data_IF_464176223666
#
_entry.id   IF_464176223666
#
_cell.length_a   1.000
_cell.length_b   1.000
_cell.length_c   1.000
_cell.angle_alpha   90.00
_cell.angle_beta   90.00
_cell.angle_gamma   90.00
#
_symmetry.space_group_name_H-M   'P 1'
#
loop_
_entity.id
_entity.type
_entity.pdbx_description
1 polymer ?
#
# COMPACT_ATOMS: atom_id res chain seq x y z
N UNK A 1 20.70 -12.41 12.11
CA UNK A 1 19.89 -12.96 11.15
C UNK A 1 19.68 -11.98 9.59
N UNK A 2 19.65 -12.73 8.55
CA UNK A 2 19.82 -11.89 7.25
C UNK A 2 18.28 -12.20 6.78
N UNK A 3 17.44 -10.99 6.63
CA UNK A 3 16.26 -11.19 6.44
C UNK A 3 16.05 -11.22 4.74
N UNK A 4 15.17 -11.86 4.29
CA UNK A 4 14.65 -12.03 3.03
C UNK A 4 14.34 -10.60 2.58
N UNK A 5 15.11 -9.82 1.58
CA UNK A 5 14.96 -8.86 1.29
C UNK A 5 14.35 -9.11 -0.41
N UNK A 6 13.07 -8.21 -0.58
CA UNK A 6 13.02 -7.69 -2.07
C UNK A 6 12.51 -6.03 -2.01
N UNK A 7 13.18 -5.94 -3.41
CA UNK A 7 13.24 -4.68 -3.47
C UNK A 7 11.83 -4.04 -4.70
N UNK A 8 10.89 -3.46 -4.56
CA UNK A 8 10.02 -3.01 -5.69
C UNK A 8 10.19 -1.51 -6.02
N UNK A 9 9.88 -1.24 -7.33
CA UNK A 9 9.33 -0.19 -7.42
C UNK A 9 8.36 0.66 -7.87
N UNK A 10 7.59 1.84 -7.04
CA UNK A 10 6.23 2.26 -7.31
C UNK A 10 5.92 3.72 -8.13
N UNK A 11 5.78 3.71 -9.16
CA UNK A 11 5.42 5.04 -9.88
C UNK A 11 4.20 5.72 -9.16
N UNK A 12 3.97 6.31 -8.81
CA UNK A 12 2.55 7.29 -8.55
C UNK A 12 2.79 8.83 -8.68
N UNK A 13 1.58 9.39 -9.09
CA UNK A 13 1.55 11.14 -9.12
C UNK A 13 0.59 11.54 -8.32
N UNK A 14 0.06 11.07 -7.18
CA UNK A 14 -0.76 11.54 -6.33
C UNK A 14 -0.21 11.59 -4.77
N UNK A 15 0.49 10.61 -4.68
CA UNK A 15 1.30 10.46 -3.24
C UNK A 15 0.59 9.42 -2.44
N UNK A 16 -0.40 8.22 -3.20
CA UNK A 16 -1.12 7.15 -2.68
C UNK A 16 -0.98 5.66 -3.06
N UNK A 17 -0.53 5.10 -1.80
CA UNK A 17 -0.18 3.43 -2.31
C UNK A 17 -0.97 2.69 -1.48
N UNK A 18 -0.86 1.37 -2.19
CA UNK A 18 -1.47 0.71 -1.81
C UNK A 18 -0.92 -0.71 -1.65
N UNK A 19 -1.20 -1.73 -0.87
CA UNK A 19 -0.69 -2.74 -0.76
C UNK A 19 -2.11 -3.57 -0.64
N UNK A 20 -2.17 -4.42 -1.97
CA UNK A 20 -3.71 -5.13 -2.62
C UNK A 20 -3.38 -6.53 -2.58
N UNK A 21 -4.44 -7.43 -1.97
CA UNK A 21 -4.74 -8.78 -2.20
C UNK A 21 -5.87 -8.71 -3.37
N UNK A 22 -4.99 -8.98 -4.34
CA UNK A 22 -6.11 -8.41 -5.74
C UNK A 22 -6.64 -9.60 -6.16
N UNK A 23 -6.80 -11.07 -5.54
CA UNK A 23 -7.97 -11.86 -5.98
C UNK A 23 -9.21 -11.55 -5.10
N UNK A 24 -8.92 -10.98 -3.68
CA UNK A 24 -9.93 -10.33 -2.88
C UNK A 24 -10.87 -9.05 -2.76
N UNK A 25 -9.55 -8.39 -3.31
CA UNK A 25 -9.89 -6.93 -3.55
C UNK A 25 -11.23 -6.23 -5.03
N UNK A 26 -12.32 -5.84 -4.25
CA UNK A 26 -13.34 -5.82 -5.41
C UNK A 26 -13.08 -4.42 -6.06
N UNK A 27 -12.22 -4.49 -6.94
CA UNK A 27 -11.52 -3.15 -7.36
C UNK A 27 -12.67 -1.91 -7.61
N UNK A 28 -13.62 -2.40 -8.96
CA UNK A 28 -14.66 -1.87 -9.47
C UNK A 28 -15.70 -1.02 -8.39
N UNK A 29 -15.70 0.12 -8.66
CA UNK A 29 -16.39 1.27 -7.37
C UNK A 29 -17.87 1.78 -8.49
N UNK A 30 -17.85 2.33 -9.47
CA UNK A 30 -18.25 2.91 -10.20
C UNK A 30 -17.75 4.04 -11.22
N UNK A 31 -18.36 4.08 -12.73
CA UNK A 31 -17.71 4.64 -13.61
C UNK A 31 -17.79 6.46 -13.65
N UNK A 32 -18.51 6.72 -12.22
CA UNK A 32 -18.99 8.33 -11.66
C UNK A 32 -18.15 8.17 -10.35
N UNK A 33 -17.83 7.61 -9.77
CA UNK A 33 -17.40 7.80 -8.45
C UNK A 33 -17.18 9.19 -8.38
N UNK A 34 -16.98 9.95 -7.14
CA UNK A 34 -16.43 11.06 -6.36
C UNK A 34 -14.70 10.56 -5.78
N UNK A 35 -14.13 11.37 -4.90
CA UNK A 35 -13.33 11.09 -4.00
C UNK A 35 -13.27 10.62 -2.42
N UNK A 36 -14.85 11.34 -2.54
CA UNK A 36 -15.12 10.72 -0.95
C UNK A 36 -15.56 9.05 -1.17
N UNK A 37 -16.04 8.57 -2.85
CA UNK A 37 -16.87 7.34 -2.65
C UNK A 37 -15.47 6.30 -2.71
N UNK A 38 -13.98 6.75 -3.28
CA UNK A 38 -12.71 6.15 -3.65
C UNK A 38 -12.20 5.86 -1.98
N UNK A 39 -11.98 6.98 -1.78
CA UNK A 39 -11.84 6.96 0.22
C UNK A 39 -12.51 6.08 1.34
N UNK A 40 -13.46 6.35 1.43
CA UNK A 40 -14.95 5.29 1.73
C UNK A 40 -14.63 3.69 1.56
N UNK A 41 -14.51 3.43 -0.17
CA UNK A 41 -14.52 2.32 -0.75
C UNK A 41 -12.59 1.42 -0.02
N UNK A 42 -11.81 2.34 0.16
CA UNK A 42 -10.47 2.27 0.72
C UNK A 42 -10.77 1.30 1.92
N UNK A 43 -11.20 2.76 2.76
CA UNK A 43 -11.67 2.24 4.54
C UNK A 43 -12.28 0.99 4.72
N UNK A 44 -13.36 0.36 3.61
CA UNK A 44 -14.31 -0.30 3.71
C UNK A 44 -13.42 -1.36 3.89
N UNK A 45 -12.64 -1.71 2.72
CA UNK A 45 -11.41 -2.78 2.47
C UNK A 45 -10.36 -2.98 3.00
N UNK A 46 -9.99 -1.76 3.80
CA UNK A 46 -9.02 -2.07 4.95
C UNK A 46 -9.80 -2.37 5.93
N UNK A 47 -10.80 -2.04 6.59
CA UNK A 47 -11.35 -2.98 7.63
C UNK A 47 -11.72 -4.42 7.29
N UNK A 48 -11.35 -4.82 6.41
CA UNK A 48 -11.76 -6.30 5.65
C UNK A 48 -10.79 -6.62 5.46
N UNK A 49 -9.42 -6.28 5.54
CA UNK A 49 -8.06 -6.58 5.64
C UNK A 49 -7.42 -6.62 4.05
N UNK A 50 -8.28 -6.51 2.63
CA UNK A 50 -8.05 -6.98 1.32
C UNK A 50 -6.96 -5.65 0.99
N UNK A 51 -6.54 -4.61 1.74
CA UNK A 51 -5.97 -3.49 1.13
C UNK A 51 -5.47 -2.93 2.22
N UNK A 52 -4.16 -2.12 2.47
CA UNK A 52 -3.57 -1.12 3.04
C UNK A 52 -3.25 -0.14 2.23
N UNK A 53 -3.95 1.10 2.64
CA UNK A 53 -3.59 2.52 1.88
C UNK A 53 -2.96 3.11 2.51
N UNK A 54 -1.78 4.01 2.22
CA UNK A 54 -1.35 5.10 2.88
C UNK A 54 -0.59 6.11 1.58
N UNK A 55 -0.70 7.37 2.75
CA UNK A 55 -0.66 8.91 1.87
C UNK A 55 0.85 8.59 2.45
N UNK A 56 1.69 9.01 1.03
CA UNK A 56 3.12 9.30 1.08
C UNK A 56 3.06 10.84 1.66
N UNK A 57 2.50 11.69 1.07
CA UNK A 57 2.45 13.25 1.93
C UNK A 57 3.38 14.13 1.41
N UNK A 58 3.51 13.56 -0.02
CA UNK A 58 4.85 14.47 -0.98
C UNK A 58 3.98 14.96 -2.45
N UNK A 59 2.70 14.32 -2.29
CA UNK A 59 1.64 14.39 -3.96
C UNK A 59 2.37 13.06 -4.86
N UNK A 60 3.35 12.43 -5.03
CA UNK A 60 3.65 11.49 -5.86
C UNK A 60 5.06 11.60 -6.78
N UNK A 61 5.86 10.31 -6.66
CA UNK A 61 7.34 10.17 -7.01
C UNK A 61 7.61 8.85 -7.21
N UNK A 62 8.83 8.56 -7.77
CA UNK A 62 8.61 7.37 -8.10
C UNK A 62 9.53 6.46 -6.51
N UNK A 63 8.87 5.97 -6.10
CA UNK A 63 9.15 4.99 -4.91
C UNK A 63 9.98 3.90 -4.73
N UNK A 64 10.99 3.68 -4.36
CA UNK A 64 11.90 2.82 -3.63
C UNK A 64 10.79 1.97 -2.72
N UNK A 65 10.68 0.57 -2.53
CA UNK A 65 10.09 0.04 -1.80
C UNK A 65 11.42 -1.18 -0.82
N UNK A 66 11.51 -1.27 0.35
CA UNK A 66 12.83 -2.18 0.65
C UNK A 66 10.67 -3.43 1.69
N UNK A 67 11.09 -4.50 0.96
CA UNK A 67 9.88 -5.68 1.84
C UNK A 67 10.70 -6.63 2.46
N UNK A 68 10.47 -6.33 3.63
CA UNK A 68 11.39 -7.66 4.86
C UNK A 68 10.40 -8.50 5.38
N UNK A 69 11.19 -9.79 5.42
CA UNK A 69 10.50 -10.83 6.71
C UNK A 69 10.62 -10.49 7.78
N UNK A 70 9.79 -10.15 9.12
CA UNK A 70 9.66 -10.25 10.51
C UNK A 70 9.77 -8.51 10.53
N UNK A 71 9.45 -8.38 11.83
CA UNK A 71 9.46 -7.44 12.25
C UNK A 71 11.35 -6.47 12.78
N UNK A 72 11.55 -5.47 12.43
CA UNK A 72 12.73 -4.39 13.08
C UNK A 72 12.33 -3.68 13.98
N UNK A 73 13.23 -3.12 14.55
CA UNK A 73 13.10 -1.79 15.21
C UNK A 73 13.38 -0.62 14.92
N UNK A 74 13.91 -0.90 13.45
CA UNK A 74 14.48 0.46 12.39
C UNK A 74 13.48 1.73 12.38
N UNK A 75 14.06 2.70 13.01
CA UNK A 75 12.89 3.80 13.12
C UNK A 75 12.86 4.44 11.50
N UNK A 76 12.01 5.26 11.37
CA UNK A 76 11.18 5.66 9.83
C UNK A 76 10.99 7.17 10.86
N UNK A 77 10.73 8.40 9.61
CA UNK A 77 9.98 9.58 9.79
C UNK A 77 8.79 9.66 10.14
N UNK A 78 7.95 8.37 9.58
CA UNK A 78 6.82 8.10 10.43
C UNK A 78 6.43 6.92 10.57
N UNK A 79 5.48 5.79 11.42
CA UNK A 79 5.13 4.35 11.08
C UNK A 79 3.74 4.45 11.43
N UNK A 80 3.28 3.40 11.25
CA UNK A 80 2.09 3.09 10.76
C UNK A 80 2.09 1.27 10.66
N UNK A 81 1.13 0.33 11.47
CA UNK A 81 0.70 -0.72 11.95
C UNK A 81 -0.61 -1.46 11.14
N UNK A 82 -0.43 -2.16 10.63
CA UNK A 82 -1.88 -3.10 10.42
C UNK A 82 -2.24 -4.23 10.01
N UNK A 83 -3.11 -4.58 9.74
CA UNK A 83 -3.51 -5.88 9.05
C UNK A 83 -4.13 -6.56 7.70
N UNK A 84 -3.12 -7.41 6.92
CA UNK A 84 -3.71 -7.60 5.68
C UNK A 84 -4.04 -8.99 5.54
N UNK A 85 -4.88 -9.74 4.60
CA UNK A 85 -5.08 -11.00 4.06
C UNK A 85 -4.32 -11.19 2.89
N UNK A 86 -3.53 -11.95 2.83
CA UNK A 86 -3.31 -12.99 1.23
C UNK A 86 -3.98 -13.94 0.92
N UNK A 87 -4.80 -14.19 -0.11
CA UNK A 87 -6.33 -14.77 -0.53
C UNK A 87 -5.62 -16.36 -1.46
N UNK A 88 -4.18 -15.53 -1.59
CA UNK A 88 -3.80 -16.40 -3.28
C UNK A 88 -2.18 -16.45 -3.07
N UNK A 89 -1.65 -16.33 -4.00
CA UNK A 89 0.10 -16.31 -4.09
C UNK A 89 0.68 -14.94 -3.54
N UNK A 90 0.20 -13.92 -2.84
CA UNK A 90 0.56 -13.06 -2.61
C UNK A 90 0.27 -11.82 -2.36
N UNK A 91 0.64 -10.42 -2.70
CA UNK A 91 -0.09 -9.30 -2.67
C UNK A 91 0.72 -8.31 -3.61
N UNK A 92 0.13 -7.48 -3.75
CA UNK A 92 0.65 -6.67 -5.15
C UNK A 92 0.66 -5.35 -4.36
N UNK A 93 1.54 -4.70 -4.60
CA UNK A 93 1.67 -2.88 -4.68
C UNK A 93 0.75 -2.43 -5.73
N UNK A 94 0.22 -1.53 -5.23
CA UNK A 94 -0.77 -0.56 -6.37
C UNK A 94 -0.47 0.76 -6.70
N UNK A 95 -0.10 1.46 -7.60
CA UNK A 95 -1.02 3.08 -7.41
C UNK A 95 -2.05 3.45 -6.86
N UNK A 96 -2.27 4.63 -6.64
CA UNK A 96 -3.27 5.02 -6.73
C UNK A 96 -4.00 5.14 -8.49
N UNK A 97 -3.25 5.42 -9.24
CA UNK A 97 -3.45 5.52 -10.33
C UNK A 97 -3.98 4.29 -10.61
N UNK A 98 -3.39 3.11 -10.30
CA UNK A 98 -3.81 1.85 -11.09
C UNK A 98 -5.51 1.76 -10.41
N UNK A 99 -5.05 1.91 -8.78
CA UNK A 99 -6.31 2.01 -8.08
C UNK A 99 -7.60 2.46 -8.39
N UNK A 100 -7.74 3.56 -8.96
CA UNK A 100 -8.39 4.52 -9.42
C UNK A 100 -9.19 4.02 -10.86
N UNK A 101 -8.51 3.72 -11.80
CA UNK A 101 -8.28 3.14 -12.94
C UNK A 101 -9.14 1.59 -12.77
N UNK A 102 -9.11 0.76 -11.78
CA UNK A 102 -9.67 -0.19 -11.73
C UNK A 102 -11.07 -0.21 -11.03
N UNK A 103 -11.19 1.40 -10.18
CA UNK A 103 -12.36 1.40 -9.56
C UNK A 103 -13.24 1.97 -10.61
N UNK A 104 -12.61 2.61 -11.51
CA UNK A 104 -13.68 3.49 -12.91
C UNK A 104 -14.15 2.32 -13.73
N UNK A 105 -13.48 1.40 -14.46
CA UNK A 105 -13.78 0.60 -15.50
C UNK A 105 -13.28 -0.98 -15.22
N UNK A 106 -14.88 -1.65 -15.42
CA UNK A 106 -15.20 -2.81 -14.90
C UNK A 106 -14.26 -4.07 -15.73
N UNK A 107 -13.74 -3.11 -16.50
CA UNK A 107 -12.54 -4.07 -17.56
C UNK A 107 -11.13 -3.86 -16.85
N UNK A 108 -10.68 -3.32 -16.83
CA UNK A 108 -9.51 -2.56 -16.04
C UNK A 108 -9.39 -3.84 -14.49
N UNK A 109 -8.26 -4.39 -14.46
CA UNK A 109 -7.81 -5.53 -13.29
C UNK A 109 -6.79 -4.84 -12.70
N UNK A 110 -6.58 -5.08 -11.08
CA UNK A 110 -5.14 -5.03 -10.52
C UNK A 110 -4.21 -6.65 -10.54
N UNK A 111 -3.41 -6.75 -10.75
CA UNK A 111 -2.40 -5.35 -10.83
C UNK A 111 -2.29 -5.04 -12.18
N UNK A 112 -2.31 -3.82 -12.45
CA UNK A 112 -2.07 -3.06 -13.45
C UNK A 112 -0.65 -3.61 -14.43
N UNK A 113 -0.75 -4.07 -15.81
CA UNK A 113 -0.04 -4.12 -16.33
C UNK A 113 1.68 -3.32 -15.80
N UNK A 114 1.30 -2.83 -15.80
CA UNK A 114 2.62 -1.75 -15.17
C UNK A 114 3.56 -2.39 -14.16
N UNK A 115 2.51 -2.65 -13.23
CA UNK A 115 2.64 -3.42 -11.71
C UNK A 115 2.65 -4.77 -11.35
N UNK A 116 2.76 -5.71 -12.36
CA UNK A 116 2.54 -7.06 -12.24
C UNK A 116 3.53 -7.53 -11.61
N UNK A 117 4.89 -6.79 -11.79
CA UNK A 117 6.28 -7.04 -11.15
C UNK A 117 6.11 -6.72 -9.94
N UNK A 118 5.59 -5.84 -9.24
CA UNK A 118 5.14 -5.00 -7.42
C UNK A 118 4.76 -6.18 -6.97
N UNK A 119 5.27 -7.42 -7.08
CA UNK A 119 4.25 -9.09 -6.66
C UNK A 119 5.43 -8.94 -5.04
N UNK A 120 4.97 -8.75 -3.95
CA UNK A 120 5.38 -9.79 -2.78
C UNK A 120 4.52 -11.12 -2.36
N UNK A 121 5.71 -11.82 -2.82
CA UNK A 121 5.00 -13.37 -2.93
C UNK A 121 4.84 -13.78 -1.47
N UNK A 122 3.23 -14.40 -1.24
CA UNK A 122 2.55 -14.91 0.53
C UNK A 122 2.12 -16.36 0.05
N UNK A 123 2.74 -17.13 1.16
CA UNK A 123 1.55 -17.96 1.36
C UNK A 123 0.49 -17.64 1.77
N UNK A 124 -0.99 -17.90 1.55
CA UNK A 124 -2.54 -17.76 2.03
C UNK A 124 -2.41 -17.71 3.38
N UNK A 125 -3.30 -16.10 3.75
CA UNK A 125 -3.25 -16.42 5.41
C UNK A 125 -3.26 -14.83 5.90
N UNK A 126 -3.56 -14.46 6.91
CA UNK A 126 -3.23 -13.35 7.66
C UNK A 126 -1.57 -12.64 8.06
N UNK A 127 -1.48 -11.49 7.82
CA UNK A 127 -0.44 -10.79 7.54
C UNK A 127 -0.27 -9.87 8.45
N UNK A 128 0.91 -9.79 9.90
CA UNK A 128 0.89 -8.39 10.58
C UNK A 128 1.68 -7.75 9.40
N UNK A 129 1.54 -6.41 9.23
CA UNK A 129 2.42 -5.30 8.07
C UNK A 129 3.00 -3.99 9.38
N UNK A 130 4.38 -3.64 9.02
CA UNK A 130 4.58 -2.05 9.59
C UNK A 130 5.26 -1.26 8.21
N UNK A 131 4.74 -0.25 7.99
CA UNK A 131 5.17 0.49 7.33
C UNK A 131 5.93 1.47 7.82
N UNK A 132 7.02 1.60 7.62
CA UNK A 132 7.90 2.71 7.68
C UNK A 132 8.42 3.41 6.77
N UNK A 133 7.88 5.10 6.77
CA UNK A 133 8.49 5.89 5.55
C UNK A 133 9.85 6.31 6.21
N UNK A 134 10.23 6.21 5.16
CA UNK A 134 12.01 6.74 5.47
C UNK A 134 12.69 7.96 5.45
N UNK A 135 11.83 8.85 4.56
CA UNK A 135 12.10 10.44 4.18
C UNK A 135 11.02 11.30 5.03
N UNK A 136 11.28 12.96 4.96
CA UNK A 136 10.36 13.78 5.47
C UNK A 136 10.04 14.15 3.91
N UNK A 137 8.61 13.87 3.67
CA UNK A 137 8.17 14.77 2.49
C UNK A 137 7.86 16.31 2.33
N UNK A 138 8.30 16.93 3.27
CA UNK A 138 8.38 18.26 3.48
C UNK A 138 9.86 18.62 3.09
N UNK A 139 10.67 17.84 2.69
CA UNK A 139 12.34 18.43 2.95
C UNK A 139 12.79 18.04 1.49
N UNK A 140 12.95 18.98 0.42
CA UNK A 140 13.77 18.64 -0.76
C UNK A 140 15.09 18.07 -0.45
N UNK A 141 15.17 17.02 -0.99
CA UNK A 141 16.57 16.67 -1.22
C UNK A 141 16.70 14.82 -1.68
N UNK A 142 18.24 14.88 -1.76
CA UNK A 142 18.16 13.23 -2.05
C UNK A 142 17.69 12.34 -1.06
N UNK A 143 17.18 11.36 -1.02
CA UNK A 143 16.36 10.59 -0.23
C UNK A 143 17.79 9.44 -0.19
N UNK A 144 17.78 8.91 0.96
CA UNK A 144 19.07 7.61 1.30
C UNK A 144 18.64 6.74 1.64
N UNK A 145 18.88 5.38 0.82
CA UNK A 145 17.81 3.81 0.59
C UNK A 145 16.51 3.91 0.29
N UNK A 146 16.15 3.06 0.83
CA UNK A 146 14.17 2.93 0.37
C UNK A 146 13.98 3.90 0.90
N UNK A 147 12.40 5.04 0.47
CA UNK A 147 11.54 5.56 0.83
C UNK A 147 10.44 4.80 1.66
N UNK A 148 10.21 3.26 1.45
CA UNK A 148 9.38 2.76 2.25
C UNK A 148 10.41 1.72 2.50
N UNK A 149 9.96 0.67 3.90
CA UNK A 149 10.08 -0.40 4.39
C UNK A 149 8.73 -1.00 4.94
N UNK A 150 8.59 -2.20 4.30
CA UNK A 150 7.83 -2.42 4.08
C UNK A 150 7.74 -4.07 5.46
N UNK A 151 7.57 -4.19 6.54
CA UNK A 151 7.87 -5.48 7.06
C UNK A 151 6.37 -6.19 7.88
N UNK A 152 6.66 -7.58 6.91
CA UNK A 152 5.51 -8.23 7.37
C UNK A 152 6.21 -9.94 8.07
N UNK A 153 5.07 -10.37 9.08
CA UNK A 153 5.08 -11.51 9.21
C UNK A 153 3.25 -12.15 9.62
N UNK A 154 3.56 -13.60 9.23
CA UNK A 154 2.14 -14.55 9.27
C UNK A 154 1.95 -14.17 10.61
N UNK A 155 0.31 -13.95 10.68
CA UNK A 155 -0.13 -13.56 11.98
C UNK A 155 -1.53 -12.20 12.00
N UNK A 156 -2.39 -12.75 13.18
CA UNK A 156 -3.55 -11.94 13.38
C UNK A 156 -3.47 -10.29 13.85
N UNK A 157 -3.71 -9.68 12.74
CA UNK A 157 -3.53 -7.95 13.25
C UNK A 157 -4.59 -6.96 13.32
N UNK A 158 -4.89 -6.03 14.28
CA UNK A 158 -6.16 -4.84 13.88
C UNK A 158 -6.47 -4.74 12.53
N UNK A 159 -6.84 -4.52 11.82
CA UNK A 159 -7.50 -3.66 10.53
C UNK A 159 -6.96 -2.25 11.15
N UNK A 160 -6.32 -1.83 9.91
CA UNK A 160 -6.55 -0.06 9.87
C UNK A 160 -8.26 0.48 9.51
N UNK A 161 -8.47 1.31 10.47
CA UNK A 161 -9.76 2.02 9.95
C UNK A 161 -10.05 2.76 8.97
N UNK A 162 -8.69 3.36 8.62
CA UNK A 162 -8.97 4.80 8.04
C UNK A 162 -7.73 4.42 7.01
N UNK A 163 -7.56 5.37 6.07
CA UNK A 163 -6.26 5.61 5.02
C UNK A 163 -4.91 6.21 6.11
N UNK A 164 -3.86 5.44 5.76
CA UNK A 164 -2.65 5.78 6.77
C UNK A 164 -2.53 7.06 6.10
N UNK A 165 -2.54 8.12 7.28
CA UNK A 165 -1.60 9.32 7.19
C UNK A 165 -2.62 10.57 5.80
N UNK A 166 -3.34 10.28 5.65
CA UNK A 166 -4.64 10.88 4.44
C UNK A 166 -4.40 12.22 5.46
N UNK A 167 -3.53 13.31 4.51
CA UNK A 167 -4.03 14.91 4.84
C UNK A 167 -5.35 14.81 4.36
N UNK A 168 -6.43 15.29 5.62
CA UNK A 168 -7.24 16.23 5.53
C UNK A 168 -7.18 17.03 5.07
N UNK A 169 -7.21 17.55 3.27
CA UNK A 169 -7.12 19.53 3.10
C UNK A 169 -7.84 20.01 4.88
N UNK A 170 -7.25 21.04 5.12
CA UNK A 170 -7.68 21.98 5.99
C UNK A 170 -8.94 22.50 5.55
N UNK A 171 -10.19 22.80 6.13
CA UNK A 171 -11.55 23.24 5.66
C UNK A 171 -11.35 24.72 5.74
#
# INVERSE_FOLDING_TARGET
MVYEVQQIRIIDASGLLGLVDTQAYPAFVSEDWSYDDIISHFEEQMQQKKILVWDCGDGGDDYSIEVRRGFTTEPGFREITGGVKSSGDGLYFASYTALTMAAQFDDETLPSKHEADAHVKLEPGPYRLRIVQRFDPTRIGEREGPDFIVELEQGECEPLLAVAWLQTSPP
#
